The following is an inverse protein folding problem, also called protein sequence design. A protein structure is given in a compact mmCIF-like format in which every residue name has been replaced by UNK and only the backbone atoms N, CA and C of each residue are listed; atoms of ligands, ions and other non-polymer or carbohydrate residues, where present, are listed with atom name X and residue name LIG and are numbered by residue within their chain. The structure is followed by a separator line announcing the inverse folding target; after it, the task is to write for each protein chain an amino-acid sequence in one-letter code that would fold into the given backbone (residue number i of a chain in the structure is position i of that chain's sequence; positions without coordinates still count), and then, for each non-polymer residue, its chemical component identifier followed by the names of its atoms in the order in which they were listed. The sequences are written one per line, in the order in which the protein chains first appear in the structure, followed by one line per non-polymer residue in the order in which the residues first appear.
data_IF_656027512098
#
_entry.id   IF_656027512098
#
_cell.length_a   1.000
_cell.length_b   1.000
_cell.length_c   1.000
_cell.angle_alpha   90.00
_cell.angle_beta   90.00
_cell.angle_gamma   90.00
#
_symmetry.space_group_name_H-M   'P 1'
#
loop_
_entity.id
_entity.type
_entity.pdbx_description
1 polymer ?
#
# COMPACT_ATOMS: atom_id res chain seq x y z
N UNK A 1 -40.49 -4.45 -32.33
CA UNK A 1 -39.60 -3.95 -30.97
C UNK A 1 -38.56 -4.93 -30.43
N UNK A 2 -38.49 -5.97 -30.69
CA UNK A 2 -37.54 -7.30 -30.03
C UNK A 2 -35.74 -6.58 -29.95
N UNK A 3 -35.37 -5.73 -31.91
CA UNK A 3 -34.27 -5.34 -31.92
C UNK A 3 -34.16 -4.08 -30.83
N UNK A 4 -34.81 -3.10 -30.16
CA UNK A 4 -34.47 -2.59 -29.00
C UNK A 4 -34.50 -3.17 -28.11
N UNK A 5 -35.01 -3.71 -27.51
CA UNK A 5 -34.91 -4.79 -26.39
C UNK A 5 -32.93 -5.24 -26.58
N UNK A 6 -32.60 -6.22 -27.20
CA UNK A 6 -31.51 -6.94 -27.76
C UNK A 6 -30.88 -5.52 -27.48
N UNK A 7 -30.57 -4.39 -27.65
CA UNK A 7 -29.76 -3.08 -27.40
C UNK A 7 -29.78 -2.99 -26.26
N UNK A 8 -30.77 -3.01 -25.92
CA UNK A 8 -30.73 -2.34 -24.31
C UNK A 8 -30.43 -3.64 -23.55
N UNK A 9 -30.36 -4.82 -23.36
CA UNK A 9 -29.54 -5.73 -22.76
C UNK A 9 -27.79 -5.51 -23.00
N UNK A 10 -27.86 -5.81 -24.29
CA UNK A 10 -26.54 -5.40 -24.54
C UNK A 10 -25.59 -4.24 -24.17
N UNK A 11 -26.53 -3.18 -23.89
CA UNK A 11 -25.93 -1.87 -23.12
C UNK A 11 -25.86 -2.46 -21.66
N UNK A 12 -26.62 -3.21 -21.21
CA UNK A 12 -26.98 -3.41 -19.57
C UNK A 12 -25.77 -4.30 -19.22
N UNK A 13 -25.78 -5.51 -20.35
CA UNK A 13 -24.40 -5.58 -19.79
C UNK A 13 -22.66 -5.80 -19.63
N UNK A 14 -22.56 -4.62 -21.01
CA UNK A 14 -21.19 -3.81 -20.89
C UNK A 14 -21.21 -3.13 -19.59
N UNK A 15 -22.32 -2.09 -19.39
CA UNK A 15 -21.79 -1.36 -17.93
C UNK A 15 -21.62 -2.46 -17.07
N UNK A 16 -22.37 -3.17 -16.70
CA UNK A 16 -21.91 -4.57 -15.64
C UNK A 16 -20.52 -5.18 -15.89
N UNK A 17 -20.45 -5.30 -16.89
CA UNK A 17 -18.95 -5.62 -16.74
C UNK A 17 -17.50 -4.64 -16.69
N UNK A 18 -18.07 -3.43 -16.99
CA UNK A 18 -17.18 -2.23 -16.70
C UNK A 18 -17.28 -2.01 -15.40
N UNK A 19 -18.82 -1.91 -14.76
CA UNK A 19 -18.81 -1.87 -13.20
C UNK A 19 -17.61 -3.21 -12.10
N UNK A 20 -17.72 -4.14 -12.96
CA UNK A 20 -17.22 -5.55 -12.24
C UNK A 20 -15.33 -5.36 -12.68
N UNK A 21 -15.04 -4.87 -13.73
CA UNK A 21 -13.67 -4.55 -14.23
C UNK A 21 -13.08 -3.30 -12.99
N UNK A 22 -13.82 -2.32 -12.72
CA UNK A 22 -13.77 -1.18 -12.00
C UNK A 22 -13.52 -1.99 -10.53
N UNK A 23 -14.65 -2.42 -10.38
CA UNK A 23 -14.54 -3.36 -8.56
C UNK A 23 -13.29 -4.21 -8.73
N UNK A 24 -12.63 -4.84 -9.75
CA UNK A 24 -12.03 -5.30 -9.25
C UNK A 24 -10.69 -4.36 -9.64
N UNK A 25 -10.37 -3.71 -10.01
CA UNK A 25 -9.21 -2.89 -10.37
C UNK A 25 -8.91 -2.01 -8.81
N UNK A 26 -9.69 -1.71 -8.56
CA UNK A 26 -10.23 -1.24 -6.78
C UNK A 26 -9.75 -2.32 -5.74
N UNK A 27 -10.08 -3.40 -5.77
CA UNK A 27 -9.99 -4.70 -4.54
C UNK A 27 -8.15 -4.88 -4.85
N UNK A 28 -7.61 -5.15 -6.42
CA UNK A 28 -6.49 -5.40 -6.41
C UNK A 28 -5.35 -3.93 -5.88
N UNK A 29 -5.98 -2.86 -5.92
CA UNK A 29 -5.24 -1.42 -5.20
C UNK A 29 -5.17 -1.83 -3.88
N UNK A 30 -6.15 -2.02 -2.92
CA UNK A 30 -6.86 -2.64 -2.08
C UNK A 30 -5.17 -3.22 -1.04
N UNK A 31 -5.95 -4.13 -1.85
CA UNK A 31 -4.88 -5.54 -1.55
C UNK A 31 -3.52 -5.64 -1.48
N UNK A 32 -2.81 -4.40 -2.81
CA UNK A 32 -1.37 -4.37 -3.00
C UNK A 32 -1.23 -3.46 -1.90
N UNK A 33 -2.03 -2.64 -1.36
CA UNK A 33 -1.90 -1.33 -0.06
C UNK A 33 -1.29 -2.31 1.01
N UNK A 34 -3.09 -3.41 1.02
CA UNK A 34 -2.66 -4.00 2.79
C UNK A 34 -1.18 -4.76 3.21
N UNK A 35 -0.87 -5.43 1.53
CA UNK A 35 0.14 -6.83 1.49
C UNK A 35 1.58 -5.21 1.87
N UNK A 36 1.71 -4.01 1.25
CA UNK A 36 2.58 -3.53 1.40
C UNK A 36 2.84 -2.62 3.11
N UNK A 37 2.03 -2.97 3.42
CA UNK A 37 1.68 -2.27 5.01
C UNK A 37 2.14 -3.61 5.78
N UNK A 38 1.61 -4.53 5.33
CA UNK A 38 1.82 -6.13 6.04
C UNK A 38 3.74 -6.53 5.75
N UNK A 39 4.04 -5.92 4.74
CA UNK A 39 6.08 -5.70 4.69
C UNK A 39 6.19 -5.07 5.34
N UNK A 40 6.10 -3.92 5.39
CA UNK A 40 6.58 -2.74 6.04
C UNK A 40 6.72 -3.01 7.65
N UNK A 41 5.84 -4.04 8.09
CA UNK A 41 5.85 -3.97 9.74
C UNK A 41 7.11 -4.64 10.24
N UNK A 42 7.53 -6.35 9.74
CA UNK A 42 8.63 -7.15 9.56
C UNK A 42 9.97 -6.53 9.51
N UNK A 43 9.61 -5.79 8.54
CA UNK A 43 11.33 -4.37 7.88
C UNK A 43 11.13 -3.59 9.16
N UNK A 44 10.05 -3.10 9.95
CA UNK A 44 10.54 -1.89 10.85
C UNK A 44 10.79 -2.70 12.21
N UNK A 45 10.29 -3.60 12.17
CA UNK A 45 10.63 -4.68 13.38
C UNK A 45 12.23 -4.79 13.31
N UNK A 46 12.84 -5.71 12.07
CA UNK A 46 14.15 -5.67 11.28
C UNK A 46 14.71 -4.59 12.20
N UNK A 47 14.57 -3.23 11.27
CA UNK A 47 15.41 -2.51 11.64
C UNK A 47 15.75 -2.32 13.32
N UNK A 48 14.25 -1.96 13.88
CA UNK A 48 14.20 -2.01 15.52
C UNK A 48 15.24 -2.89 16.28
N UNK A 49 14.98 -3.99 16.10
CA UNK A 49 15.39 -5.33 16.17
C UNK A 49 17.17 -5.05 16.31
N UNK A 50 17.77 -4.46 14.90
CA UNK A 50 18.84 -4.32 14.57
C UNK A 50 19.75 -3.00 15.59
N UNK A 51 18.71 -2.08 15.91
CA UNK A 51 19.33 -0.76 16.65
C UNK A 51 18.86 -0.98 18.24
N UNK A 52 18.75 -2.18 18.55
CA UNK A 52 18.54 -2.68 19.76
C UNK A 52 19.98 -3.81 20.05
N UNK A 53 20.52 -4.12 19.07
CA UNK A 53 21.83 -4.76 18.89
C UNK A 53 22.70 -3.98 19.09
N UNK A 54 22.79 -3.18 18.34
CA UNK A 54 24.01 -2.33 17.82
C UNK A 54 24.40 -1.32 19.13
N UNK A 55 23.70 -1.13 20.39
CA UNK A 55 23.73 -0.68 21.48
C UNK A 55 24.44 -1.48 22.16
N UNK A 56 24.22 -2.72 22.25
CA UNK A 56 24.64 -3.99 22.89
C UNK A 56 26.56 -4.17 22.52
N UNK A 57 26.67 -4.09 21.57
CA UNK A 57 27.65 -4.45 20.74
C UNK A 57 28.74 -3.29 20.95
N UNK A 58 30.12 -4.09 21.75
CA UNK A 58 31.03 -3.58 21.96
C UNK A 58 32.37 -2.62 21.26
N UNK A 59 32.35 -3.01 19.81
CA UNK A 59 33.52 -3.20 18.95
C UNK A 59 32.24 -1.94 17.71
N UNK A 60 33.13 -1.62 16.97
CA UNK A 60 32.71 -0.56 16.11
C UNK A 60 32.39 -1.66 14.79
N UNK A 61 33.50 -2.24 14.19
CA UNK A 61 33.60 -3.62 13.63
C UNK A 61 31.98 -4.88 13.32
N UNK A 62 32.09 -4.43 14.48
CA UNK A 62 30.43 -5.30 14.97
C UNK A 62 29.32 -4.63 14.46
N UNK A 63 29.50 -3.10 15.20
CA UNK A 63 28.51 -1.94 14.54
C UNK A 63 27.90 -1.80 12.78
N UNK A 64 28.95 -1.70 12.17
CA UNK A 64 28.81 -2.43 10.86
C UNK A 64 27.74 -2.93 9.99
N UNK A 65 27.81 -4.49 10.40
CA UNK A 65 26.81 -5.45 10.37
C UNK A 65 25.31 -4.74 10.78
N UNK A 66 25.13 -4.26 12.46
CA UNK A 66 23.71 -3.94 12.57
C UNK A 66 23.12 -2.32 11.65
N UNK A 67 24.19 -1.85 11.09
CA UNK A 67 23.84 -0.31 10.07
C UNK A 67 23.96 -1.34 9.04
N UNK A 68 24.40 -2.12 7.88
CA UNK A 68 23.89 -2.29 6.89
C UNK A 68 22.15 -3.31 7.28
N UNK A 69 22.45 -3.93 8.23
CA UNK A 69 20.88 -4.37 8.78
C UNK A 69 19.86 -3.58 8.57
N UNK A 70 19.70 -2.24 8.79
CA UNK A 70 19.20 -1.12 9.25
C UNK A 70 18.86 -0.61 7.66
N UNK A 71 20.04 -0.33 7.16
CA UNK A 71 20.04 0.22 5.53
C UNK A 71 19.53 -0.54 4.47
N UNK A 72 19.56 -2.02 4.26
CA UNK A 72 18.41 -2.73 4.04
C UNK A 72 16.93 -3.07 3.87
N UNK A 73 16.81 -2.77 5.20
CA UNK A 73 15.46 -2.70 6.03
C UNK A 73 14.72 -1.25 5.59
N UNK A 74 15.58 -0.28 5.48
CA UNK A 74 15.14 0.98 5.25
C UNK A 74 14.63 0.76 3.59
N UNK A 75 15.70 0.37 2.45
CA UNK A 75 16.10 0.14 1.09
C UNK A 75 14.68 -0.62 0.70
N UNK A 76 14.51 -1.50 1.22
CA UNK A 76 13.15 -2.55 0.94
C UNK A 76 11.90 -2.11 1.62
N UNK A 77 12.05 -0.85 2.58
CA UNK A 77 10.53 -0.41 2.92
C UNK A 77 10.35 1.13 1.48
N UNK A 78 11.67 1.22 1.02
CA UNK A 78 11.40 2.45 0.03
C UNK A 78 11.14 1.70 -1.44
N UNK A 79 11.49 0.59 -1.37
CA UNK A 79 11.35 -0.08 -2.94
C UNK A 79 9.39 -0.48 -2.82
N UNK A 80 9.13 -1.14 -1.69
CA UNK A 80 7.84 -1.19 -0.87
C UNK A 80 6.94 -0.12 -1.26
N UNK A 81 7.49 1.20 -0.77
CA UNK A 81 6.58 2.29 -1.09
C UNK A 81 6.17 2.73 -2.66
N UNK A 82 7.84 2.69 -3.49
CA UNK A 82 7.85 3.04 -4.57
C UNK A 82 6.67 1.92 -5.47
N UNK A 83 6.52 0.95 -5.22
CA UNK A 83 5.06 -0.12 -5.91
C UNK A 83 3.66 0.65 -5.66
N UNK A 84 3.65 1.10 -5.07
CA UNK A 84 2.48 1.75 -4.36
C UNK A 84 2.40 3.24 -5.23
N UNK A 85 2.98 3.68 -6.32
CA UNK A 85 2.99 4.92 -6.76
C UNK A 85 2.53 6.05 -5.95
N UNK A 86 2.57 7.00 -6.60
CA UNK A 86 2.38 8.11 -5.54
C UNK A 86 1.25 8.17 -4.88
N UNK A 87 1.38 8.48 -3.43
CA UNK A 87 0.00 8.66 -2.38
C UNK A 87 -0.66 10.14 -2.75
N UNK A 88 -1.48 9.75 -3.59
CA UNK A 88 -2.64 11.22 -3.66
C UNK A 88 -2.65 11.63 -2.44
N UNK A 89 -2.22 12.74 -1.79
CA UNK A 89 -2.41 13.09 -0.95
C UNK A 89 -3.90 12.98 -0.44
N UNK A 90 -5.20 12.27 0.27
CA UNK A 90 -5.86 12.03 0.43
C UNK A 90 -6.68 13.54 1.16
N UNK A 91 -7.41 14.42 -0.18
CA UNK A 91 -8.43 15.37 0.34
C UNK A 91 -8.87 15.03 1.65
N UNK A 92 -8.15 15.78 2.61
CA UNK A 92 -9.03 15.54 4.33
C UNK A 92 -9.89 16.90 4.02
N UNK A 93 -11.03 16.18 3.98
CA UNK A 93 -12.31 17.01 3.78
C UNK A 93 -12.56 16.96 5.29
N UNK A 94 -12.45 18.48 5.90
CA UNK A 94 -12.70 19.43 6.92
C UNK A 94 -13.76 19.46 6.65
N UNK A 95 -15.22 18.46 7.20
CA UNK A 95 -16.28 18.77 7.56
C UNK A 95 -16.62 18.17 9.69
N UNK A 96 -16.03 18.76 10.40
CA UNK A 96 -16.99 19.16 12.07
C UNK A 96 -16.53 20.37 12.48
N UNK A 97 -17.43 21.43 12.26
CA UNK A 97 -17.96 22.67 13.29
C UNK A 97 -18.69 23.35 12.59
N UNK A 98 -19.92 22.27 12.53
CA UNK A 98 -21.79 23.00 12.83
C UNK A 98 -22.65 22.48 13.68
N UNK A 99 -22.21 22.94 15.07
CA UNK A 99 -23.17 22.67 16.20
C UNK A 99 -22.35 23.18 17.23
N UNK A 100 -22.56 24.11 18.11
CA UNK A 100 -23.70 24.42 18.34
C UNK A 100 -23.31 25.92 19.44
#
# INVERSE_FOLDING_TARGET
MLLVELKQVDQQRRLNQELNQHAQQQAAKLLVRSLAHEIKNPLGGLRGAAQLLEKMLPSDSLREYTQIIIEQADRLRNLVDRLLGPQRPGTKNQRTSTSS
#
